data_IF_980838865176
#
_entry.id   IF_980838865176
#
_cell.length_a   1.000
_cell.length_b   1.000
_cell.length_c   1.000
_cell.angle_alpha   90.00
_cell.angle_beta   90.00
_cell.angle_gamma   90.00
#
_symmetry.space_group_name_H-M   'P 1'
#
loop_
_entity.id
_entity.type
_entity.pdbx_description
1 polymer ?
#
# COMPACT_ATOMS: atom_id res chain seq x y z
N UNK A 1 18.34 -5.38 34.49
CA UNK A 1 19.89 -4.93 34.95
C UNK A 1 19.44 -3.99 36.20
N UNK A 2 18.69 -2.92 35.56
CA UNK A 2 19.15 -1.63 36.78
C UNK A 2 17.84 -1.97 37.73
N UNK A 3 17.31 -2.94 38.14
CA UNK A 3 15.90 -3.38 38.79
C UNK A 3 16.52 -4.33 40.19
N UNK A 4 18.05 -4.82 39.67
CA UNK A 4 18.59 -5.75 40.48
C UNK A 4 19.58 -4.83 40.93
N UNK A 5 20.17 -3.64 41.15
CA UNK A 5 20.97 -2.94 41.48
C UNK A 5 20.01 -2.16 42.84
N UNK A 6 19.10 -1.62 42.01
CA UNK A 6 17.96 -1.06 42.73
C UNK A 6 17.57 -1.94 44.77
N UNK A 7 17.18 -3.12 43.79
CA UNK A 7 16.86 -4.00 45.13
C UNK A 7 17.98 -4.35 45.95
N UNK A 8 19.25 -4.26 45.44
CA UNK A 8 20.28 -4.76 46.53
C UNK A 8 20.74 -3.06 47.51
N UNK A 9 20.71 -2.23 46.77
CA UNK A 9 20.58 -1.56 47.56
C UNK A 9 19.67 -1.35 48.81
N UNK A 10 17.92 -1.40 48.11
CA UNK A 10 16.97 -1.62 49.28
C UNK A 10 17.37 -2.47 50.56
N UNK A 11 17.62 -3.56 49.90
CA UNK A 11 18.14 -4.85 50.89
C UNK A 11 19.25 -4.61 52.16
N UNK A 12 20.39 -3.74 51.55
CA UNK A 12 21.18 -3.35 52.20
C UNK A 12 20.95 -2.05 53.17
N UNK A 13 20.02 -1.18 52.87
CA UNK A 13 19.71 -0.40 53.70
C UNK A 13 18.37 -0.91 55.07
N UNK A 14 17.75 -1.75 54.30
CA UNK A 14 16.81 -2.42 55.42
C UNK A 14 17.53 -2.98 56.30
N UNK A 15 18.61 -3.62 55.97
CA UNK A 15 19.03 -4.62 57.03
C UNK A 15 20.52 -3.36 57.95
N UNK A 16 20.97 -2.27 57.38
CA UNK A 16 21.41 -1.15 58.10
C UNK A 16 19.86 -0.78 59.27
N UNK A 17 18.61 -0.49 58.80
CA UNK A 17 17.71 0.26 59.53
C UNK A 17 17.71 -1.03 60.74
N UNK A 18 17.30 -2.33 60.69
CA UNK A 18 17.25 -3.31 61.38
C UNK A 18 18.23 -3.35 62.28
N UNK A 19 19.82 -3.03 62.30
CA UNK A 19 20.72 -2.65 63.06
C UNK A 19 20.82 -1.97 63.72
N UNK A 20 20.20 -0.70 63.34
CA UNK A 20 19.60 0.45 63.66
C UNK A 20 19.00 0.53 65.34
N UNK A 21 17.99 -0.27 64.39
CA UNK A 21 16.93 -0.54 66.15
C UNK A 21 17.53 -1.56 66.89
N UNK A 22 18.20 -2.45 66.60
CA UNK A 22 18.76 -3.23 67.75
C UNK A 22 19.92 -3.20 68.36
N UNK A 23 20.70 -1.68 68.04
CA UNK A 23 21.59 -0.77 68.37
C UNK A 23 21.26 -0.19 69.94
N UNK A 24 19.79 0.47 69.78
CA UNK A 24 19.43 1.48 70.32
C UNK A 24 19.81 1.70 72.06
N UNK A 25 19.82 0.32 72.17
CA UNK A 25 19.73 0.04 74.05
C UNK A 25 21.28 -0.60 74.81
N UNK A 26 21.92 -0.80 73.75
CA UNK A 26 23.63 -1.15 74.37
C UNK A 26 24.80 -0.02 73.62
N UNK A 27 24.23 1.48 73.43
CA UNK A 27 25.86 2.28 73.28
C UNK A 27 26.13 1.93 71.94
N UNK A 28 26.30 2.86 71.30
CA UNK A 28 26.34 2.92 69.75
C UNK A 28 28.76 3.23 69.66
N UNK A 29 28.64 1.33 69.85
CA UNK A 29 30.12 1.14 69.73
C UNK A 29 31.46 2.60 69.18
N UNK A 30 32.11 2.83 69.91
CA UNK A 30 33.35 3.66 69.56
C UNK A 30 34.35 3.28 68.32
N UNK A 31 34.77 3.76 67.85
CA UNK A 31 35.97 3.45 66.65
C UNK A 31 36.59 4.77 66.87
N UNK A 32 38.13 3.89 66.71
CA UNK A 32 38.77 4.84 66.75
C UNK A 32 39.46 4.37 65.45
N UNK A 33 40.03 5.20 64.30
CA UNK A 33 40.43 5.16 63.66
C UNK A 33 42.15 6.03 63.55
N UNK A 34 43.54 5.24 63.54
CA UNK A 34 44.83 6.26 63.47
C UNK A 34 45.23 5.81 62.11
N UNK A 35 45.17 6.73 61.12
CA UNK A 35 46.07 6.53 59.90
C UNK A 35 46.91 7.80 59.56
N UNK A 36 48.34 7.70 59.11
CA UNK A 36 48.94 9.00 58.75
C UNK A 36 49.02 9.49 60.32
N UNK A 37 49.07 9.59 61.25
CA UNK A 37 48.73 10.97 62.24
C UNK A 37 47.57 11.46 62.34
N UNK A 38 46.33 11.05 61.34
CA UNK A 38 45.08 11.84 61.77
C UNK A 38 44.25 10.68 62.54
N UNK A 39 43.70 11.38 63.34
CA UNK A 39 43.00 10.67 64.72
C UNK A 39 41.93 10.98 64.61
N UNK A 40 40.38 10.12 63.97
CA UNK A 40 39.53 10.01 63.78
C UNK A 40 38.89 9.49 64.77
N UNK A 41 37.67 10.33 65.73
CA UNK A 41 37.02 9.67 67.11
C UNK A 41 35.72 9.44 66.23
N UNK A 42 35.14 8.64 66.01
CA UNK A 42 33.08 8.49 65.79
C UNK A 42 33.09 7.16 66.05
N UNK A 43 31.58 7.06 65.53
CA UNK A 43 30.38 6.30 66.20
C UNK A 43 30.12 5.27 64.80
N UNK A 44 30.39 3.90 64.85
CA UNK A 44 30.74 2.80 64.24
C UNK A 44 29.50 3.20 63.22
N UNK A 45 28.17 3.90 63.54
CA UNK A 45 27.44 3.99 62.43
C UNK A 45 27.81 4.82 61.62
N UNK A 46 28.77 5.93 61.85
CA UNK A 46 28.78 7.17 61.35
C UNK A 46 29.76 6.31 60.18
N UNK A 47 30.90 5.52 60.32
CA UNK A 47 31.76 4.40 59.70
C UNK A 47 30.88 3.83 58.58
N UNK A 48 30.04 3.43 59.03
CA UNK A 48 29.40 2.47 58.04
C UNK A 48 28.12 3.40 57.17
N UNK A 49 27.81 4.32 57.61
CA UNK A 49 27.08 5.57 56.48
C UNK A 49 28.17 6.06 55.62
N UNK A 50 29.35 5.82 56.30
CA UNK A 50 30.21 6.71 55.38
C UNK A 50 31.03 5.46 54.42
N UNK A 51 31.23 4.49 54.64
CA UNK A 51 31.18 3.25 53.33
C UNK A 51 30.12 3.21 53.04
N UNK A 52 29.19 2.64 53.15
CA UNK A 52 28.05 2.72 52.07
C UNK A 52 27.98 4.15 51.21
N UNK A 53 28.28 5.42 51.42
CA UNK A 53 28.47 6.59 50.80
C UNK A 53 29.27 6.30 50.03
N UNK A 54 30.49 5.79 50.46
CA UNK A 54 31.88 5.75 49.54
C UNK A 54 31.44 4.53 48.34
N UNK A 55 30.87 3.94 49.07
CA UNK A 55 30.84 2.25 47.93
C UNK A 55 29.68 3.15 46.53
N UNK A 56 28.43 3.59 47.43
CA UNK A 56 27.96 4.10 46.26
C UNK A 56 28.39 5.39 45.05
N UNK A 57 29.11 6.38 45.86
CA UNK A 57 29.86 6.94 45.13
C UNK A 57 30.55 6.84 43.86
N UNK A 58 31.35 5.77 44.18
CA UNK A 58 32.69 4.84 43.46
C UNK A 58 31.92 3.78 42.04
N UNK A 59 30.49 3.82 42.60
CA UNK A 59 29.62 2.43 42.28
C UNK A 59 29.29 4.06 40.58
N UNK A 60 28.68 5.15 41.14
CA UNK A 60 28.37 5.93 40.32
C UNK A 60 29.23 6.36 39.28
N UNK A 61 30.63 7.15 40.17
CA UNK A 61 31.39 7.47 39.37
C UNK A 61 32.16 6.75 37.86
N UNK A 62 31.99 5.10 38.68
CA UNK A 62 32.42 3.99 37.76
C UNK A 62 31.57 4.03 36.30
N UNK A 63 30.37 3.84 36.86
CA UNK A 63 29.29 4.00 35.61
C UNK A 63 29.36 5.30 34.71
N UNK A 64 29.35 6.82 35.22
CA UNK A 64 29.73 7.70 34.48
C UNK A 64 31.39 7.15 33.71
N UNK A 65 31.98 7.09 34.53
CA UNK A 65 33.56 6.70 33.41
C UNK A 65 32.90 5.79 32.22
N UNK A 66 32.71 4.83 32.51
CA UNK A 66 32.23 3.54 31.73
C UNK A 66 31.51 3.95 30.79
N UNK A 67 30.38 4.92 30.70
CA UNK A 67 29.26 5.58 29.98
C UNK A 67 30.15 6.85 28.61
N UNK A 68 31.44 7.70 29.43
CA UNK A 68 32.27 8.60 28.89
C UNK A 68 32.99 7.85 28.06
N UNK A 69 33.68 6.94 28.56
CA UNK A 69 34.59 5.93 27.81
C UNK A 69 34.23 5.10 26.50
N UNK A 70 32.79 4.64 27.11
CA UNK A 70 32.26 4.19 25.93
C UNK A 70 32.07 5.20 24.58
N UNK A 71 31.48 6.17 24.81
CA UNK A 71 31.03 7.33 24.21
C UNK A 71 32.27 7.42 23.39
N UNK A 72 33.77 8.06 23.77
CA UNK A 72 35.00 8.64 23.81
C UNK A 72 35.40 7.20 22.47
N UNK A 73 35.28 5.97 22.79
CA UNK A 73 36.03 4.76 22.04
C UNK A 73 35.15 5.20 20.93
N UNK A 74 34.00 5.05 20.68
CA UNK A 74 33.42 4.96 19.64
C UNK A 74 33.11 5.81 18.70
N UNK A 75 33.99 7.35 19.22
CA UNK A 75 34.10 7.74 17.87
C UNK A 75 35.53 8.10 17.27
N UNK A 76 36.47 7.26 17.38
CA UNK A 76 37.46 6.83 17.00
C UNK A 76 38.17 5.66 16.20
N UNK A 77 36.97 4.50 16.21
CA UNK A 77 37.25 2.94 15.91
C UNK A 77 36.25 3.57 14.57
N UNK A 78 36.48 3.82 13.16
CA UNK A 78 36.52 3.46 12.30
C UNK A 78 36.66 2.07 12.08
N UNK A 79 35.43 1.18 11.44
CA UNK A 79 35.42 0.08 11.22
C UNK A 79 36.51 -0.90 10.26
N UNK A 80 37.51 -1.26 10.34
CA UNK A 80 38.62 -1.47 9.58
C UNK A 80 38.22 -2.74 8.49
N UNK A 81 37.34 -3.71 9.34
CA UNK A 81 36.39 -4.57 8.11
C UNK A 81 35.07 -4.47 7.94
N UNK A 82 34.43 -5.11 7.17
CA UNK A 82 32.95 -4.90 7.33
C UNK A 82 32.53 -5.80 8.27
N UNK A 83 33.14 -7.05 8.39
CA UNK A 83 33.04 -8.40 9.36
C UNK A 83 33.32 -8.12 10.62
N UNK A 84 33.80 -7.23 11.07
CA UNK A 84 33.84 -6.42 12.48
C UNK A 84 32.68 -5.84 12.83
N UNK A 85 31.62 -5.65 12.05
CA UNK A 85 30.01 -4.38 12.31
C UNK A 85 29.60 -5.41 12.75
N UNK A 86 28.39 -5.31 13.31
CA UNK A 86 27.63 -6.13 14.33
C UNK A 86 26.61 -6.28 12.85
N UNK A 87 26.08 -7.43 12.70
CA UNK A 87 25.06 -8.35 11.90
C UNK A 87 23.75 -6.74 11.68
N UNK A 88 23.16 -6.34 12.65
CA UNK A 88 22.42 -5.09 12.19
C UNK A 88 22.97 -4.13 11.70
N UNK A 89 24.37 -4.03 11.95
CA UNK A 89 25.26 -2.35 11.24
C UNK A 89 25.20 -3.01 9.41
N UNK A 90 25.59 -3.88 9.58
CA UNK A 90 26.02 -4.78 8.29
C UNK A 90 24.32 -4.72 7.45
N UNK A 91 23.84 -5.40 7.69
CA UNK A 91 22.55 -4.98 7.43
C UNK A 91 22.20 -3.51 6.69
N UNK A 92 22.50 -2.98 8.04
CA UNK A 92 21.84 -1.13 7.66
C UNK A 92 22.65 -0.68 6.72
N UNK A 93 23.88 -0.86 6.69
CA UNK A 93 24.93 -0.44 5.52
C UNK A 93 24.58 -0.91 4.16
N UNK A 94 24.57 -2.39 3.77
CA UNK A 94 23.51 -2.78 2.37
C UNK A 94 22.40 -2.23 2.00
N UNK A 95 21.42 -2.01 3.32
CA UNK A 95 20.13 -1.31 2.66
C UNK A 95 19.71 -0.09 2.60
N UNK A 96 21.23 1.21 2.97
CA UNK A 96 21.44 2.33 2.85
C UNK A 96 22.06 2.05 1.31
N UNK A 97 22.85 1.33 0.79
CA UNK A 97 23.51 1.48 -0.41
C UNK A 97 22.51 0.56 -1.76
N UNK A 98 21.29 0.21 -1.21
CA UNK A 98 20.29 -0.69 -1.80
C UNK A 98 20.99 -1.30 -2.79
N UNK A 99 21.55 -2.09 -1.85
CA UNK A 99 22.35 -3.73 -2.38
C UNK A 99 22.07 -5.07 -2.40
N UNK A 100 20.70 -5.09 -1.50
CA UNK A 100 20.26 -6.16 -1.38
C UNK A 100 20.21 -7.07 -1.90
N UNK A 101 19.43 -7.16 -3.63
CA UNK A 101 20.11 -8.00 -4.58
C UNK A 101 21.18 -8.25 -5.02
N UNK A 102 22.30 -7.03 -4.65
CA UNK A 102 23.70 -7.64 -5.30
C UNK A 102 24.69 -8.68 -4.89
N UNK A 103 24.26 -8.13 -3.17
CA UNK A 103 24.95 -8.82 -2.22
C UNK A 103 24.23 -10.00 -1.17
N UNK A 104 23.33 -10.76 -1.84
CA UNK A 104 22.40 -12.09 -1.16
C UNK A 104 22.91 -12.78 -0.71
N UNK A 105 24.13 -12.98 -0.72
CA UNK A 105 24.95 -14.44 0.17
C UNK A 105 25.59 -13.63 1.36
N UNK A 106 25.64 -12.40 1.30
CA UNK A 106 26.41 -11.91 2.53
C UNK A 106 25.06 -11.59 3.69
N UNK A 107 23.88 -10.72 2.72
CA UNK A 107 22.86 -10.97 3.49
C UNK A 107 22.39 -11.93 4.28
N UNK A 108 22.63 -13.71 3.44
CA UNK A 108 22.10 -14.76 4.31
C UNK A 108 23.10 -14.98 5.46
N UNK A 109 24.22 -14.93 4.85
CA UNK A 109 25.56 -14.90 6.11
C UNK A 109 25.87 -14.07 7.27
N UNK A 110 24.84 -13.19 7.38
CA UNK A 110 24.66 -12.36 8.62
C UNK A 110 22.89 -12.81 9.33
N UNK A 111 22.63 -13.59 8.69
CA UNK A 111 21.32 -14.69 9.69
C UNK A 111 22.20 -15.51 9.93
N UNK A 112 23.07 -16.33 9.79
CA UNK A 112 23.01 -18.03 9.55
C UNK A 112 23.35 -18.29 11.58
N UNK A 113 23.71 -17.48 12.22
CA UNK A 113 23.30 -18.00 13.75
C UNK A 113 21.96 -17.82 14.00
N UNK A 114 20.94 -17.13 13.13
CA UNK A 114 19.73 -16.96 13.82
C UNK A 114 18.23 -17.96 13.39
N UNK A 115 17.95 -19.15 14.32
CA UNK A 115 17.26 -20.25 14.49
C UNK A 115 15.97 -19.52 13.55
N UNK A 116 15.45 -18.37 13.93
CA UNK A 116 13.93 -18.02 13.38
C UNK A 116 13.87 -17.58 11.95
N UNK A 117 15.20 -16.30 11.29
CA UNK A 117 15.18 -15.71 10.27
C UNK A 117 16.29 -16.44 9.17
N UNK A 118 17.06 -17.35 9.74
CA UNK A 118 17.64 -17.81 8.54
C UNK A 118 17.08 -18.87 7.57
N UNK A 119 15.98 -19.85 8.09
CA UNK A 119 15.50 -20.34 6.96
C UNK A 119 14.55 -19.64 6.19
N UNK A 120 13.57 -18.35 6.33
CA UNK A 120 13.13 -17.15 6.17
C UNK A 120 13.50 -16.79 5.00
N UNK A 121 15.35 -16.15 5.19
CA UNK A 121 15.63 -15.08 4.33
C UNK A 121 16.35 -16.20 3.41
N UNK A 122 16.72 -17.11 3.50
CA UNK A 122 16.99 -18.04 2.52
C UNK A 122 15.71 -18.60 2.11
N UNK A 123 15.14 -18.76 1.72
CA UNK A 123 13.90 -19.16 1.36
C UNK A 123 13.36 -17.91 0.32
N UNK A 124 13.64 -16.79 1.15
CA UNK A 124 13.38 -15.54 -0.13
C UNK A 124 14.18 -14.87 -0.99
N UNK A 125 15.70 -15.94 -0.93
CA UNK A 125 16.69 -15.77 -1.82
C UNK A 125 16.32 -16.67 -2.76
N UNK A 126 16.00 -17.90 -2.60
CA UNK A 126 16.34 -18.89 -3.58
C UNK A 126 14.75 -18.39 -4.60
N UNK A 127 13.55 -17.70 -3.87
CA UNK A 127 12.36 -17.14 -4.81
C UNK A 127 12.61 -15.82 -5.54
N UNK A 128 13.61 -15.01 -4.88
CA UNK A 128 14.42 -14.02 -5.73
C UNK A 128 15.09 -14.51 -7.23
N UNK A 129 15.95 -15.86 -6.58
CA UNK A 129 16.26 -16.44 -7.60
C UNK A 129 16.01 -17.27 -8.84
N UNK A 130 14.49 -17.24 -8.70
CA UNK A 130 13.45 -18.30 -9.65
C UNK A 130 13.77 -19.91 -9.25
N UNK A 131 14.18 -20.17 -7.78
CA UNK A 131 14.23 -21.56 -7.77
C UNK A 131 13.05 -21.80 -6.17
N UNK A 132 11.33 -21.15 -6.81
CA UNK A 132 10.37 -21.72 -6.35
C UNK A 132 10.24 -22.81 -5.19
N UNK A 133 10.24 -23.88 -6.49
CA UNK A 133 10.39 -25.36 -5.76
C UNK A 133 11.57 -25.78 -4.40
N UNK A 134 12.64 -25.49 -4.78
CA UNK A 134 13.39 -25.45 -3.21
C UNK A 134 13.19 -24.78 -2.40
N UNK A 135 12.79 -23.53 -2.73
CA UNK A 135 12.23 -22.35 -1.80
C UNK A 135 10.84 -23.15 -1.09
N UNK A 136 10.01 -23.80 -1.44
CA UNK A 136 8.78 -24.57 -0.83
C UNK A 136 9.45 -25.67 -0.18
N UNK A 137 10.30 -26.70 -0.82
CA UNK A 137 11.19 -27.69 0.07
C UNK A 137 11.65 -26.80 1.35
N UNK A 138 12.38 -26.43 1.09
CA UNK A 138 13.17 -25.65 2.00
C UNK A 138 12.24 -25.48 3.86
N UNK A 139 10.94 -24.17 3.19
CA UNK A 139 10.06 -24.25 4.32
C UNK A 139 9.00 -24.97 4.96
N UNK A 140 9.09 -26.24 3.84
CA UNK A 140 8.66 -27.31 4.32
C UNK A 140 9.25 -28.27 5.90
N UNK A 141 10.49 -28.41 5.15
CA UNK A 141 11.90 -28.66 6.20
C UNK A 141 12.00 -27.85 7.49
N UNK A 142 12.01 -26.67 7.16
CA UNK A 142 12.30 -26.16 7.91
C UNK A 142 10.99 -25.38 8.76
N UNK A 143 10.13 -26.11 9.40
CA UNK A 143 9.19 -25.59 10.57
C UNK A 143 9.55 -24.50 11.03
N UNK A 144 9.03 -23.33 10.66
CA UNK A 144 9.32 -21.72 10.74
C UNK A 144 8.41 -21.38 12.40
N UNK A 145 8.98 -21.12 13.63
CA UNK A 145 7.99 -20.19 14.63
C UNK A 145 6.97 -18.71 14.04
N UNK A 146 8.12 -18.34 13.37
CA UNK A 146 7.42 -17.37 12.60
C UNK A 146 6.26 -17.39 11.34
N UNK A 147 5.29 -17.84 11.68
CA UNK A 147 3.93 -18.32 10.94
C UNK A 147 3.76 -17.39 9.58
N UNK A 148 3.61 -15.94 10.23
CA UNK A 148 2.90 -15.19 9.44
C UNK A 148 3.64 -14.65 7.80
N UNK A 149 5.26 -14.42 8.22
CA UNK A 149 6.23 -13.61 7.63
C UNK A 149 6.58 -15.68 6.88
N UNK A 150 6.46 -16.62 6.65
CA UNK A 150 6.81 -17.67 6.26
C UNK A 150 5.26 -18.17 5.19
N UNK A 151 4.12 -17.72 4.97
CA UNK A 151 2.66 -17.41 4.62
C UNK A 151 3.07 -16.70 3.39
N UNK A 152 3.75 -15.39 3.62
CA UNK A 152 3.67 -14.62 3.00
C UNK A 152 5.04 -15.07 2.04
N UNK A 153 5.88 -15.60 2.00
CA UNK A 153 7.00 -15.99 1.44
C UNK A 153 6.33 -17.13 0.50
N UNK A 154 5.20 -17.98 0.92
CA UNK A 154 4.69 -18.87 0.21
C UNK A 154 3.81 -18.53 -0.57
N UNK A 155 3.26 -17.57 -0.28
CA UNK A 155 2.03 -16.42 -1.52
C UNK A 155 3.13 -16.18 -2.52
N UNK A 156 4.47 -15.62 -2.26
CA UNK A 156 5.10 -15.67 -3.17
C UNK A 156 5.47 -16.70 -4.20
N UNK A 157 5.74 -17.66 -3.92
CA UNK A 157 5.69 -19.10 -4.45
C UNK A 157 5.01 -19.14 -5.32
N UNK A 158 3.38 -19.41 -4.58
CA UNK A 158 2.51 -19.71 -5.18
C UNK A 158 2.00 -18.46 -6.64
N UNK A 159 2.38 -17.62 -6.36
CA UNK A 159 2.86 -16.44 -7.53
C UNK A 159 3.09 -16.89 -8.46
N UNK A 160 4.87 -16.99 -8.22
CA UNK A 160 5.73 -17.46 -8.90
C UNK A 160 5.27 -18.46 -9.90
N UNK A 161 5.13 -19.35 -9.07
CA UNK A 161 4.48 -20.79 -9.62
C UNK A 161 2.98 -20.35 -10.48
N UNK A 162 2.32 -19.32 -10.55
CA UNK A 162 1.26 -19.27 -11.25
C UNK A 162 -0.01 -20.17 -11.04
N UNK A 163 0.09 -20.27 -9.64
CA UNK A 163 -1.26 -21.31 -8.60
C UNK A 163 -1.55 -19.91 -7.96
N UNK A 164 -2.44 -19.29 -8.90
CA UNK A 164 -3.02 -17.96 -8.01
C UNK A 164 -4.20 -18.41 -7.40
N UNK A 165 -5.08 -19.98 -6.99
CA UNK A 165 -6.28 -20.28 -6.32
C UNK A 165 -5.38 -20.13 -4.89
N UNK A 166 -4.03 -21.16 -4.72
CA UNK A 166 -3.13 -21.01 -3.65
C UNK A 166 -2.97 -19.57 -3.11
N UNK A 167 -2.62 -19.21 -3.62
CA UNK A 167 -2.13 -17.70 -3.29
C UNK A 167 -3.50 -16.79 -2.96
N UNK A 168 -4.79 -17.24 -3.12
CA UNK A 168 -5.60 -16.29 -2.87
C UNK A 168 -6.20 -16.80 -1.76
N UNK A 169 -6.38 -18.39 -1.71
CA UNK A 169 -6.43 -18.80 -0.04
C UNK A 169 -5.73 -18.80 0.86
N UNK A 170 -4.31 -18.43 1.09
CA UNK A 170 -3.57 -18.14 1.74
C UNK A 170 -3.74 -16.63 2.12
N UNK A 171 -3.72 -15.57 0.80
CA UNK A 171 -4.15 -14.30 1.61
C UNK A 171 -5.55 -13.92 2.25
N UNK A 172 -6.34 -14.31 1.73
CA UNK A 172 -7.59 -14.38 2.65
C UNK A 172 -7.57 -14.69 3.75
N UNK A 173 -6.69 -15.87 3.75
CA UNK A 173 -6.79 -16.60 5.81
C UNK A 173 -5.98 -15.45 6.22
N UNK A 174 -4.65 -14.85 5.75
CA UNK A 174 -3.81 -13.71 6.40
C UNK A 174 -4.46 -12.54 6.30
N UNK A 175 -5.71 -12.07 5.84
CA UNK A 175 -6.25 -11.46 6.11
C UNK A 175 -7.55 -11.18 7.14
N UNK A 176 -7.59 -12.69 7.71
CA UNK A 176 -8.64 -12.47 8.70
C UNK A 176 -8.28 -13.07 10.00
N UNK A 177 -6.90 -13.68 9.96
CA UNK A 177 -6.11 -14.21 11.43
C UNK A 177 -5.88 -12.61 12.02
N UNK A 178 -6.16 -13.33 13.49
CA UNK A 178 -5.89 -12.26 14.23
C UNK A 178 -4.28 -12.10 14.13
N UNK A 179 -3.44 -10.73 13.63
CA UNK A 179 -1.81 -10.71 13.93
C UNK A 179 -1.22 -11.18 15.39
N UNK A 180 0.32 -12.28 15.17
CA UNK A 180 0.48 -12.19 16.77
C UNK A 180 1.14 -11.11 17.08
N UNK A 181 1.25 -11.04 18.49
CA UNK A 181 1.56 -10.08 19.86
C UNK A 181 2.87 -9.36 19.15
N UNK A 182 4.00 -9.96 18.56
CA UNK A 182 5.06 -9.68 18.35
C UNK A 182 5.23 -9.10 17.14
N UNK A 183 4.25 -8.39 16.42
CA UNK A 183 4.23 -8.34 15.36
C UNK A 183 3.44 -6.84 15.77
N UNK A 184 2.84 -6.86 16.70
CA UNK A 184 2.01 -5.36 16.42
C UNK A 184 3.00 -4.50 16.43
N UNK A 185 4.18 -4.26 16.59
CA UNK A 185 5.24 -3.00 16.68
C UNK A 185 4.97 -2.45 15.02
N UNK A 186 5.36 -3.46 14.49
CA UNK A 186 5.30 -3.40 13.07
C UNK A 186 3.93 -3.71 12.02
N UNK A 187 2.95 -3.99 13.02
CA UNK A 187 1.93 -4.07 12.19
C UNK A 187 1.44 -3.22 11.09
N UNK A 188 1.64 -1.92 10.60
CA UNK A 188 1.54 -1.14 9.57
C UNK A 188 2.79 -1.45 8.33
N UNK A 189 3.25 -2.31 8.58
CA UNK A 189 4.23 -2.49 7.90
C UNK A 189 4.37 -4.10 7.39
N UNK A 190 3.35 -4.45 8.01
CA UNK A 190 2.92 -5.83 7.56
C UNK A 190 1.73 -6.23 7.06
N UNK A 191 0.77 -4.97 7.25
CA UNK A 191 -0.09 -4.81 6.47
C UNK A 191 -0.33 -3.95 5.33
N UNK A 192 0.89 -3.29 4.95
CA UNK A 192 1.21 -2.68 3.71
C UNK A 192 2.13 -3.81 2.70
N UNK A 193 2.60 -4.95 3.37
CA UNK A 193 3.28 -5.55 2.61
C UNK A 193 2.29 -7.02 1.80
N UNK A 194 1.33 -7.04 3.28
CA UNK A 194 -0.07 -7.82 2.17
C UNK A 194 -1.11 -7.33 1.62
N UNK A 195 -1.01 -6.51 1.45
CA UNK A 195 -1.24 -5.42 0.41
C UNK A 195 -1.12 -5.23 -0.48
N UNK A 196 0.25 -5.09 -0.85
CA UNK A 196 1.49 -5.35 -2.02
C UNK A 196 1.22 -6.47 -2.68
N UNK A 197 0.66 -7.52 -1.47
CA UNK A 197 0.91 -9.03 -2.49
C UNK A 197 -0.56 -8.94 -3.36
N UNK A 198 -2.13 -8.71 -2.37
CA UNK A 198 -3.33 -8.12 -3.23
C UNK A 198 -2.96 -7.93 -4.10
N UNK A 199 -2.43 -6.71 -4.57
CA UNK A 199 -1.75 -5.82 -5.54
C UNK A 199 -1.46 -6.82 -6.87
N UNK A 200 -0.52 -7.34 -6.19
CA UNK A 200 0.12 -8.19 -7.22
C UNK A 200 -0.64 -9.61 -8.22
N UNK A 201 -1.92 -9.99 -6.88
CA UNK A 201 -2.70 -10.97 -7.40
C UNK A 201 -3.53 -10.34 -8.65
N UNK A 202 -3.99 -8.85 -7.80
CA UNK A 202 -5.10 -8.04 -8.92
C UNK A 202 -4.46 -7.58 -9.96
N UNK A 203 -3.09 -7.69 -10.32
CA UNK A 203 -2.76 -7.18 -11.84
C UNK A 203 -2.81 -8.26 -12.46
N UNK A 204 -2.73 -9.49 -12.27
CA UNK A 204 -2.47 -10.85 -12.73
C UNK A 204 -4.01 -11.55 -13.35
N UNK A 205 -4.93 -11.49 -12.35
CA UNK A 205 -6.13 -12.30 -12.27
C UNK A 205 -7.16 -10.88 -11.83
N UNK A 206 -7.44 -9.91 -11.89
CA UNK A 206 -8.46 -8.83 -11.44
C UNK A 206 -9.45 -9.29 -10.78
N UNK A 207 -9.81 -10.00 -11.91
CA UNK A 207 -11.37 -10.29 -11.38
C UNK A 207 -11.47 -11.69 -10.06
N UNK A 208 -10.69 -11.78 -9.48
CA UNK A 208 -10.53 -13.03 -9.07
C UNK A 208 -10.62 -12.79 -7.53
N UNK A 209 -10.49 -11.22 -7.34
CA UNK A 209 -10.60 -10.34 -6.08
C UNK A 209 -12.49 -10.70 -5.55
N UNK A 210 -13.27 -10.48 -7.17
CA UNK A 210 -14.48 -10.59 -6.16
C UNK A 210 -15.01 -11.93 -5.67
N UNK A 211 -14.07 -12.89 -5.94
CA UNK A 211 -14.10 -14.42 -5.24
C UNK A 211 -13.97 -14.54 -3.86
N UNK A 212 -12.82 -13.71 -3.33
CA UNK A 212 -12.95 -13.72 -1.71
C UNK A 212 -13.85 -13.06 -1.37
N UNK A 213 -13.96 -13.99 0.08
CA UNK A 213 -15.02 -13.49 0.59
C UNK A 213 -14.54 -12.27 1.56
N UNK A 214 -12.93 -11.66 1.69
CA UNK A 214 -12.84 -10.98 2.29
C UNK A 214 -12.07 -10.35 1.55
N UNK A 215 -12.02 -9.28 0.78
CA UNK A 215 -11.39 -8.12 -0.17
C UNK A 215 -10.59 -7.25 0.53
N UNK A 216 -9.27 -6.92 -0.22
CA UNK A 216 -8.26 -5.83 0.61
C UNK A 216 -8.90 -4.79 0.53
N UNK A 217 -8.39 -4.14 1.49
CA UNK A 217 -8.69 -2.76 0.98
C UNK A 217 -7.58 -1.86 0.65
N UNK A 218 -7.65 -1.23 -0.36
CA UNK A 218 -6.71 -0.68 -1.54
C UNK A 218 -6.65 0.82 -0.76
N UNK A 219 -5.54 1.37 -1.18
CA UNK A 219 -5.56 2.79 -0.94
C UNK A 219 -5.86 3.27 -2.53
N UNK A 220 -6.19 4.72 -2.75
CA UNK A 220 -6.48 5.19 -4.11
C UNK A 220 -5.90 5.11 -5.28
N UNK A 221 -4.50 4.94 -5.04
CA UNK A 221 -3.34 4.56 -6.05
C UNK A 221 -3.63 3.31 -6.05
N UNK A 222 -3.92 2.40 -5.56
CA UNK A 222 -3.78 0.81 -5.80
C UNK A 222 -5.08 0.83 -6.44
N UNK A 223 -6.31 1.20 -5.84
CA UNK A 223 -7.44 0.81 -6.29
C UNK A 223 -7.62 1.20 -7.97
N UNK A 224 -6.85 2.35 -8.17
CA UNK A 224 -6.69 2.98 -9.51
C UNK A 224 -5.85 1.81 -10.71
N UNK A 225 -4.73 1.19 -10.28
CA UNK A 225 -4.26 -0.12 -10.84
C UNK A 225 -5.05 -1.15 -10.95
N UNK A 226 -5.86 -1.60 -9.58
CA UNK A 226 -6.88 -2.49 -10.11
C UNK A 226 -7.96 -2.61 -10.86
N UNK A 227 -8.47 -1.51 -11.21
CA UNK A 227 -9.87 -0.95 -11.83
C UNK A 227 -9.07 -0.72 -13.63
N UNK A 228 -8.22 -0.20 -13.34
CA UNK A 228 -7.29 -0.89 -15.04
C UNK A 228 -6.89 -2.11 -15.17
N UNK A 229 -6.57 -3.00 -14.47
CA UNK A 229 -6.38 -4.37 -14.72
C UNK A 229 -7.74 -5.07 -15.17
N UNK A 230 -8.18 -4.65 -14.93
CA UNK A 230 -9.68 -5.09 -14.78
C UNK A 230 -10.19 -4.59 -16.06
N UNK A 231 -10.77 -3.23 -16.28
CA UNK A 231 -10.69 -2.94 -17.67
C UNK A 231 -10.11 -3.58 -19.19
N UNK A 232 -8.80 -3.58 -18.90
CA UNK A 232 -7.50 -4.11 -19.72
C UNK A 232 -7.97 -5.36 -19.97
N UNK A 233 -8.62 -6.49 -18.90
CA UNK A 233 -9.04 -8.07 -18.69
C UNK A 233 -9.77 -8.29 -18.97
N UNK A 234 -11.14 -6.83 -19.07
CA UNK A 234 -12.56 -7.01 -19.87
C UNK A 234 -13.27 -7.94 -20.28
N UNK A 235 -12.82 -8.28 -21.52
CA UNK A 235 -12.83 -9.28 -21.86
C UNK A 235 -12.76 -10.77 -21.89
N UNK A 236 -12.45 -10.90 -20.85
CA UNK A 236 -11.81 -12.43 -20.52
C UNK A 236 -12.52 -12.63 -19.22
N UNK A 237 -13.42 -11.86 -18.83
CA UNK A 237 -14.94 -12.16 -17.69
C UNK A 237 -16.04 -13.00 -18.18
N UNK A 238 -16.06 -13.73 -17.43
CA UNK A 238 -17.37 -14.90 -16.85
C UNK A 238 -18.68 -14.12 -16.87
N UNK A 239 -19.46 -15.41 -17.23
CA UNK A 239 -20.95 -14.47 -16.78
C UNK A 239 -20.98 -14.38 -15.21
N UNK A 240 -20.24 -15.65 -14.42
CA UNK A 240 -20.33 -15.26 -12.89
C UNK A 240 -19.37 -14.15 -12.83
N UNK A 241 -18.33 -13.98 -13.26
CA UNK A 241 -17.67 -12.68 -12.62
C UNK A 241 -18.40 -11.46 -12.84
N UNK A 242 -19.02 -11.45 -14.32
CA UNK A 242 -20.13 -9.95 -14.27
C UNK A 242 -20.89 -9.70 -12.92
N UNK A 243 -21.34 -11.09 -12.34
CA UNK A 243 -22.51 -10.78 -11.57
C UNK A 243 -21.89 -10.54 -10.11
N UNK A 244 -20.83 -11.36 -9.76
CA UNK A 244 -19.73 -10.70 -8.99
C UNK A 244 -19.79 -8.98 -8.47
N UNK A 245 -19.12 -8.78 -9.98
CA UNK A 245 -18.87 -7.34 -9.94
C UNK A 245 -19.64 -6.27 -9.73
N UNK A 246 -21.56 -6.79 -10.53
CA UNK A 246 -22.71 -6.11 -9.80
C UNK A 246 -22.95 -6.03 -8.37
N UNK A 247 -22.84 -7.26 -7.92
CA UNK A 247 -22.88 -7.40 -6.38
C UNK A 247 -21.75 -6.42 -5.66
N UNK A 248 -20.85 -6.36 -6.06
CA UNK A 248 -19.85 -5.33 -5.75
C UNK A 248 -20.02 -4.05 -5.84
N UNK A 249 -20.18 -4.13 -7.16
CA UNK A 249 -21.05 -2.51 -7.64
C UNK A 249 -22.13 -1.77 -6.49
N UNK A 250 -23.57 -2.24 -6.62
CA UNK A 250 -24.17 -2.29 -5.74
C UNK A 250 -23.60 -2.08 -4.14
N UNK A 251 -22.74 -2.41 -3.64
CA UNK A 251 -22.57 -2.57 -2.15
C UNK A 251 -21.58 -0.83 -2.29
N UNK A 252 -20.42 -0.55 -2.84
CA UNK A 252 -20.06 0.70 -3.07
C UNK A 252 -20.93 1.89 -3.61
N UNK A 253 -22.16 1.43 -4.33
CA UNK A 253 -22.93 2.65 -5.11
C UNK A 253 -23.39 3.65 -4.00
N UNK A 254 -23.22 3.48 -2.89
CA UNK A 254 -23.52 4.22 -1.73
C UNK A 254 -22.21 5.85 -1.76
N UNK A 255 -21.31 5.09 -1.36
CA UNK A 255 -19.40 5.59 -1.50
C UNK A 255 -19.26 6.05 -2.82
N UNK A 256 -19.49 5.88 -4.11
CA UNK A 256 -19.18 6.49 -5.52
C UNK A 256 -19.11 8.19 -5.34
N UNK A 257 -20.09 8.85 -4.88
CA UNK A 257 -19.84 9.98 -5.12
C UNK A 257 -18.39 10.84 -4.61
N UNK A 258 -18.32 10.38 -3.32
CA UNK A 258 -17.06 10.35 -2.43
C UNK A 258 -15.49 9.65 -2.97
N UNK A 259 -15.29 9.10 -3.95
CA UNK A 259 -14.34 7.94 -4.42
C UNK A 259 -13.65 9.41 -5.52
N UNK A 260 -12.39 9.92 -5.98
CA UNK A 260 -11.59 9.94 -6.94
C UNK A 260 -12.27 10.15 -8.28
N UNK A 261 -12.63 11.32 -8.95
CA UNK A 261 -12.85 11.06 -10.08
C UNK A 261 -12.56 10.32 -11.24
N UNK A 262 -11.29 10.15 -10.87
CA UNK A 262 -10.38 8.86 -12.26
C UNK A 262 -10.82 7.62 -11.64
N UNK A 263 -11.13 7.04 -10.39
CA UNK A 263 -11.59 5.64 -10.05
C UNK A 263 -13.04 5.68 -10.53
N UNK A 264 -13.85 6.67 -10.37
CA UNK A 264 -15.47 6.93 -11.00
C UNK A 264 -15.42 6.72 -12.24
N UNK A 265 -14.52 7.27 -13.29
CA UNK A 265 -14.37 7.10 -14.65
C UNK A 265 -13.93 5.95 -15.26
N UNK A 266 -13.18 4.76 -14.73
CA UNK A 266 -12.75 3.74 -15.00
C UNK A 266 -13.96 2.55 -14.40
N UNK A 267 -14.64 3.24 -13.32
CA UNK A 267 -15.66 2.08 -13.10
C UNK A 267 -16.80 2.17 -14.13
N UNK A 268 -16.83 3.87 -14.65
CA UNK A 268 -17.96 4.09 -15.60
C UNK A 268 -17.95 2.92 -16.95
N UNK A 269 -16.49 3.10 -17.51
CA UNK A 269 -16.24 2.23 -18.20
C UNK A 269 -15.58 0.67 -18.17
N UNK A 270 -15.78 0.33 -17.54
CA UNK A 270 -15.95 -1.15 -16.85
C UNK A 270 -17.23 -1.18 -17.19
N UNK A 271 -18.55 -0.84 -16.77
CA UNK A 271 -20.01 -1.04 -16.71
C UNK A 271 -20.33 -0.56 -18.45
N UNK A 272 -19.71 0.45 -18.60
CA UNK A 272 -20.09 0.14 -20.04
C UNK A 272 -19.59 -0.50 -20.97
N UNK A 273 -18.48 -1.76 -21.07
CA UNK A 273 -18.00 -2.60 -21.21
C UNK A 273 -19.40 -3.89 -21.69
N UNK A 274 -20.51 -4.07 -21.03
CA UNK A 274 -21.08 -5.24 -20.78
C UNK A 274 -22.77 -4.49 -20.68
N UNK A 275 -23.27 -5.25 -21.77
CA UNK A 275 -24.52 -4.75 -22.04
C UNK A 275 -25.58 -4.63 -20.68
N UNK A 276 -25.20 -5.94 -20.13
CA UNK A 276 -25.78 -6.04 -18.60
C UNK A 276 -26.10 -4.59 -17.94
N UNK A 277 -25.22 -3.85 -18.15
CA UNK A 277 -25.07 -2.81 -16.92
C UNK A 277 -25.50 -1.28 -18.09
N UNK A 278 -26.15 -1.10 -18.87
CA UNK A 278 -26.40 -0.43 -20.48
C UNK A 278 -27.23 0.55 -19.32
N UNK A 279 -28.00 0.33 -18.49
CA UNK A 279 -29.23 1.38 -18.03
C UNK A 279 -27.93 2.17 -16.82
N UNK A 280 -27.47 1.47 -16.30
CA UNK A 280 -26.73 1.90 -14.92
C UNK A 280 -25.71 2.65 -15.02
N UNK A 281 -24.91 2.04 -16.34
CA UNK A 281 -24.08 3.21 -16.51
C UNK A 281 -24.64 4.50 -17.76
N UNK A 282 -25.43 4.37 -17.70
CA UNK A 282 -25.94 5.61 -18.05
C UNK A 282 -26.86 6.24 -17.27
N UNK A 283 -26.80 5.88 -15.92
CA UNK A 283 -27.46 7.15 -14.76
C UNK A 283 -25.92 7.37 -14.62
N UNK A 284 -25.15 6.75 -13.80
CA UNK A 284 -24.02 6.71 -13.55
C UNK A 284 -23.18 8.00 -13.98
N UNK A 285 -23.13 7.74 -15.75
CA UNK A 285 -22.41 9.01 -16.34
C UNK A 285 -23.42 10.44 -16.26
N UNK A 286 -24.52 10.07 -16.05
CA UNK A 286 -25.11 11.50 -15.77
C UNK A 286 -25.04 11.97 -14.65
N UNK A 287 -24.47 11.27 -13.42
CA UNK A 287 -24.89 11.69 -12.02
C UNK A 287 -22.79 12.41 -12.14
N UNK A 288 -22.19 11.42 -12.70
CA UNK A 288 -20.91 12.29 -12.81
C UNK A 288 -21.08 13.65 -13.67
N UNK A 289 -21.48 13.68 -14.62
CA UNK A 289 -21.53 15.08 -15.64
C UNK A 289 -22.11 16.06 -15.00
N UNK A 290 -23.33 15.81 -14.04
CA UNK A 290 -24.14 17.06 -13.09
C UNK A 290 -23.20 17.69 -12.17
N UNK A 291 -22.04 16.91 -11.42
CA UNK A 291 -20.97 17.41 -10.31
C UNK A 291 -19.91 17.65 -11.10
N UNK A 292 -19.49 17.29 -12.10
CA UNK A 292 -18.39 17.92 -13.00
C UNK A 292 -18.45 17.79 -14.33
N UNK A 293 -18.04 18.19 -15.15
CA UNK A 293 -17.93 18.39 -16.86
C UNK A 293 -16.47 17.68 -17.17
N UNK A 294 -17.08 16.31 -17.34
CA UNK A 294 -15.68 15.40 -18.28
C UNK A 294 -16.21 15.13 -19.60
N UNK A 295 -15.04 15.88 -20.70
CA UNK A 295 -15.98 15.26 -21.86
C UNK A 295 -15.89 13.59 -22.11
N UNK A 296 -14.92 12.76 -21.97
CA UNK A 296 -15.10 11.45 -22.24
C UNK A 296 -15.87 10.56 -21.84
N UNK A 297 -16.65 11.34 -20.71
CA UNK A 297 -17.84 10.69 -19.70
C UNK A 297 -19.11 11.02 -20.60
N UNK A 298 -19.05 12.37 -21.02
CA UNK A 298 -20.07 12.53 -22.29
C UNK A 298 -20.24 12.17 -23.34
N UNK A 299 -18.89 11.32 -23.91
CA UNK A 299 -19.44 10.15 -24.59
C UNK A 299 -19.92 9.15 -24.63
N UNK A 300 -18.91 8.64 -23.82
CA UNK A 300 -19.33 7.37 -23.54
C UNK A 300 -20.69 7.04 -22.77
N UNK A 301 -21.65 8.42 -21.79
CA UNK A 301 -22.85 8.15 -22.00
C UNK A 301 -23.92 8.60 -23.25
N UNK A 302 -23.73 9.30 -24.52
CA UNK A 302 -24.00 9.57 -25.80
C UNK A 302 -24.21 8.23 -26.33
N UNK A 303 -23.04 7.61 -26.51
CA UNK A 303 -22.50 6.13 -27.01
C UNK A 303 -24.20 5.75 -26.69
N UNK A 304 -23.95 5.00 -25.42
CA UNK A 304 -24.91 4.46 -24.70
C UNK A 304 -25.95 4.69 -24.90
N UNK A 305 -26.73 5.85 -24.92
CA UNK A 305 -27.79 6.51 -25.10
C UNK A 305 -28.95 6.64 -26.58
N UNK A 306 -27.78 6.59 -27.55
CA UNK A 306 -27.91 6.50 -28.90
C UNK A 306 -28.39 5.52 -29.20
N UNK A 307 -27.60 4.20 -28.68
CA UNK A 307 -27.80 2.68 -28.54
C UNK A 307 -29.11 1.89 -28.09
N UNK A 308 -29.55 2.55 -26.90
CA UNK A 308 -30.59 2.10 -26.52
C UNK A 308 -32.03 2.37 -26.47
N UNK A 309 -31.92 3.30 -27.52
CA UNK A 309 -33.44 3.62 -28.43
C UNK A 309 -34.16 4.77 -27.25
N UNK A 310 -33.49 5.26 -26.50
CA UNK A 310 -34.32 6.35 -25.81
C UNK A 310 -34.87 7.00 -26.40
N UNK A 311 -36.11 7.95 -25.74
CA UNK A 311 -36.73 9.08 -26.90
C UNK A 311 -36.23 10.26 -27.25
N UNK A 312 -35.55 10.43 -28.66
CA UNK A 312 -34.37 11.29 -28.99
C UNK A 312 -34.95 13.06 -28.26
N UNK A 313 -35.70 13.20 -27.50
CA UNK A 313 -36.30 14.85 -27.21
C UNK A 313 -35.82 14.31 -25.81
N UNK A 314 -35.64 13.67 -25.03
CA UNK A 314 -35.05 13.79 -23.59
C UNK A 314 -33.72 13.92 -23.68
N UNK A 315 -33.11 12.83 -24.92
CA UNK A 315 -31.40 13.43 -24.61
C UNK A 315 -31.08 14.91 -24.67
N UNK A 316 -32.30 15.54 -26.25
CA UNK A 316 -32.14 16.70 -26.33
C UNK A 316 -32.40 17.65 -25.16
N UNK A 317 -33.23 17.63 -24.31
CA UNK A 317 -33.75 18.32 -23.04
C UNK A 317 -32.26 17.96 -22.04
N UNK A 318 -31.53 16.84 -21.96
CA UNK A 318 -30.60 16.23 -21.08
C UNK A 318 -29.41 17.47 -21.27
N UNK A 319 -29.27 17.55 -22.65
CA UNK A 319 -27.97 18.36 -23.05
C UNK A 319 -28.11 19.69 -23.11
N UNK A 320 -29.25 20.57 -23.30
CA UNK A 320 -29.50 21.77 -22.61
C UNK A 320 -29.60 22.04 -21.58
N UNK A 321 -29.63 21.44 -20.75
CA UNK A 321 -29.31 21.06 -19.43
C UNK A 321 -28.03 21.36 -19.25
N UNK A 322 -27.26 20.86 -19.56
CA UNK A 322 -25.84 20.41 -19.70
C UNK A 322 -25.03 21.93 -20.21
N UNK A 323 -25.59 21.99 -21.58
CA UNK A 323 -25.49 23.32 -22.04
C UNK A 323 -25.52 24.61 -21.28
N UNK A 324 -27.07 25.10 -20.37
CA UNK A 324 -26.67 25.78 -19.39
C UNK A 324 -26.01 25.76 -18.38
N UNK A 325 -25.47 24.96 -17.98
CA UNK A 325 -24.45 24.47 -16.65
C UNK A 325 -23.43 24.97 -17.06
N UNK A 326 -22.84 24.38 -18.23
CA UNK A 326 -21.34 24.30 -19.22
C UNK A 326 -21.07 24.96 -20.85
N UNK A 327 -21.65 26.15 -20.27
CA UNK A 327 -21.17 26.92 -21.71
C UNK A 327 -19.95 26.57 -22.14
N UNK A 328 -20.54 26.43 -23.72
CA UNK A 328 -19.32 26.54 -24.54
C UNK A 328 -18.56 25.67 -24.44
N UNK A 329 -19.05 24.57 -24.45
CA UNK A 329 -17.94 23.24 -24.66
C UNK A 329 -18.03 22.72 -25.79
N UNK A 330 -17.16 22.70 -26.65
CA UNK A 330 -17.35 21.85 -28.06
C UNK A 330 -17.87 20.23 -28.11
N UNK A 331 -17.69 19.32 -26.62
CA UNK A 331 -18.15 18.53 -26.63
C UNK A 331 -19.61 18.06 -26.88
N UNK A 332 -20.23 19.08 -25.70
CA UNK A 332 -21.61 19.08 -26.03
C UNK A 332 -21.91 19.71 -27.56
N UNK A 333 -21.47 20.42 -27.87
CA UNK A 333 -21.96 21.13 -29.45
C UNK A 333 -21.96 19.61 -30.74
N UNK A 334 -20.47 19.09 -30.23
CA UNK A 334 -20.78 17.40 -30.64
C UNK A 334 -21.43 16.26 -30.46
N UNK A 335 -22.36 16.34 -29.60
CA UNK A 335 -23.19 15.36 -28.80
C UNK A 335 -24.64 15.84 -29.62
N UNK A 336 -24.83 17.37 -29.84
CA UNK A 336 -25.71 17.70 -30.10
C UNK A 336 -26.19 17.80 -31.43
N UNK A 337 -24.76 17.50 -32.33
CA UNK A 337 -24.69 17.49 -33.74
C UNK A 337 -25.45 15.85 -34.19
N UNK A 338 -24.55 14.86 -33.31
CA UNK A 338 -25.45 13.34 -33.42
C UNK A 338 -26.52 13.21 -33.30
N UNK A 339 -27.48 13.86 -31.90
CA UNK A 339 -28.56 14.19 -31.63
C UNK A 339 -29.49 14.38 -33.14
N UNK A 340 -29.19 16.09 -33.73
CA UNK A 340 -29.88 16.64 -34.95
C UNK A 340 -29.50 15.20 -35.73
N UNK A 341 -28.62 15.17 -36.62
CA UNK A 341 -28.33 13.43 -37.40
C UNK A 341 -29.64 12.50 -37.10
N UNK A 342 -29.50 12.33 -35.76
CA UNK A 342 -30.90 11.12 -35.90
C UNK A 342 -32.26 12.04 -36.04
N UNK A 343 -32.06 12.77 -35.46
CA UNK A 343 -33.80 13.83 -36.11
C UNK A 343 -34.30 14.19 -36.99
N UNK A 344 -32.91 14.12 -38.43
CA UNK A 344 -32.85 14.17 -40.14
C UNK A 344 -33.25 15.91 -39.74
N UNK A 345 -32.14 16.66 -38.89
CA UNK A 345 -32.51 18.18 -38.85
C UNK A 345 -31.15 18.72 -39.14
N UNK A 346 -30.80 18.35 -40.78
CA UNK A 346 -29.68 18.32 -41.24
C UNK A 346 -28.62 19.87 -40.99
N UNK A 347 -29.94 20.86 -41.18
CA UNK A 347 -29.83 22.41 -41.59
C UNK A 347 -28.61 22.61 -40.30
N UNK A 348 -29.53 22.71 -38.79
CA UNK A 348 -29.34 22.36 -38.00
C UNK A 348 -27.69 22.02 -37.33
N UNK A 349 -27.64 21.03 -37.63
CA UNK A 349 -26.52 20.37 -37.54
C UNK A 349 -25.09 20.73 -38.22
N UNK A 350 -25.21 21.21 -39.67
CA UNK A 350 -24.75 22.31 -40.61
C UNK A 350 -24.12 23.21 -39.84
N UNK A 351 -25.20 23.88 -39.23
CA UNK A 351 -24.46 25.41 -38.27
C UNK A 351 -23.47 25.13 -37.43
N UNK A 352 -23.64 24.06 -36.70
CA UNK A 352 -23.15 23.38 -35.60
C UNK A 352 -21.62 23.62 -35.58
N UNK A 353 -21.17 23.25 -36.61
CA UNK A 353 -19.93 22.46 -37.32
C UNK A 353 -18.80 24.08 -37.76
N UNK A 354 -19.73 24.81 -37.57
CA UNK A 354 -18.98 26.12 -37.74
C UNK A 354 -18.57 27.05 -36.11
N UNK A 355 -18.95 26.88 -35.21
CA UNK A 355 -19.06 27.50 -34.05
C UNK A 355 -17.98 27.36 -33.78
N UNK A 356 -17.01 26.11 -33.62
CA UNK A 356 -15.64 25.71 -33.31
C UNK A 356 -14.71 25.09 -34.37
N UNK A 357 -14.04 26.18 -34.56
CA UNK A 357 -13.34 25.89 -36.14
C UNK A 357 -11.96 25.13 -36.15
N UNK A 358 -11.42 25.43 -34.46
CA UNK A 358 -10.51 24.86 -33.74
C UNK A 358 -10.38 23.74 -32.87
N UNK A 359 -10.87 23.10 -33.05
CA UNK A 359 -11.24 21.92 -32.49
C UNK A 359 -11.68 20.42 -32.96
N UNK A 360 -10.82 19.87 -32.45
CA UNK A 360 -10.52 18.35 -33.25
C UNK A 360 -11.00 17.35 -33.23
N UNK A 361 -12.81 17.42 -33.06
CA UNK A 361 -13.92 16.63 -32.88
C UNK A 361 -14.58 17.35 -33.52
N UNK A 362 -14.73 19.09 -33.87
CA UNK A 362 -15.48 19.44 -34.77
C UNK A 362 -14.86 19.47 -36.42
N UNK A 363 -13.28 18.93 -36.36
CA UNK A 363 -12.97 18.96 -37.60
C UNK A 363 -13.20 17.69 -37.77
N UNK A 364 -13.46 16.56 -37.28
CA UNK A 364 -13.20 14.99 -37.28
C UNK A 364 -14.76 15.15 -38.33
N UNK A 365 -15.99 15.82 -37.43
CA UNK A 365 -17.36 15.80 -37.81
C UNK A 365 -17.53 16.95 -39.49
N UNK A 366 -16.25 17.34 -40.01
CA UNK A 366 -16.50 18.45 -40.69
C UNK A 366 -15.77 17.55 -42.08
N UNK A 367 -14.67 16.74 -41.39
CA UNK A 367 -14.15 15.49 -42.61
C UNK A 367 -15.21 15.04 -43.08
N UNK A 368 -16.00 14.14 -41.57
CA UNK A 368 -16.60 12.95 -42.21
C UNK A 368 -17.76 13.27 -42.61
N UNK A 369 -18.40 14.33 -42.68
CA UNK A 369 -19.70 15.18 -43.39
C UNK A 369 -19.06 15.29 -44.92
N UNK A 370 -17.77 15.87 -45.13
CA UNK A 370 -17.25 16.21 -46.44
C UNK A 370 -17.07 14.78 -47.16
N UNK A 371 -17.05 13.63 -46.88
CA UNK A 371 -16.07 12.45 -47.31
C UNK A 371 -17.82 11.06 -47.39
N UNK A 372 -18.95 11.77 -47.01
CA UNK A 372 -20.36 11.08 -46.76
C UNK A 372 -20.51 10.18 -48.19
N UNK A 373 -19.59 10.43 -48.93
CA UNK A 373 -20.21 10.13 -50.22
C UNK A 373 -19.45 8.98 -51.12
N UNK A 374 -18.34 8.29 -49.65
CA UNK A 374 -17.31 7.81 -50.63
C UNK A 374 -16.79 6.59 -49.12
N UNK A 375 -17.31 5.29 -49.15
CA UNK A 375 -17.18 4.73 -48.26
C UNK A 375 -15.90 4.20 -47.60
N UNK A 376 -14.78 4.35 -49.02
CA UNK A 376 -13.37 3.65 -49.04
C UNK A 376 -12.69 4.39 -48.27
N UNK A 377 -13.22 5.98 -47.96
CA UNK A 377 -12.79 7.00 -47.30
C UNK A 377 -12.86 6.69 -46.00
N UNK A 378 -14.18 7.30 -45.57
CA UNK A 378 -14.56 6.30 -44.49
C UNK A 378 -13.80 5.67 -43.37
N UNK A 379 -13.67 4.72 -44.14
CA UNK A 379 -12.70 3.41 -43.56
C UNK A 379 -11.45 3.87 -43.35
N UNK A 380 -11.16 4.66 -43.99
CA UNK A 380 -9.63 4.90 -43.56
C UNK A 380 -9.64 6.04 -43.07
N UNK A 381 -10.33 6.77 -42.80
CA UNK A 381 -10.59 7.92 -41.48
C UNK A 381 -11.08 7.26 -40.36
N UNK A 382 -11.67 6.33 -40.25
CA UNK A 382 -11.74 5.36 -38.94
C UNK A 382 -10.39 4.88 -38.78
N UNK A 383 -9.71 4.35 -39.49
CA UNK A 383 -8.28 3.52 -39.60
C UNK A 383 -7.45 4.76 -38.71
N UNK A 384 -7.60 6.03 -39.60
CA UNK A 384 -6.62 6.86 -38.69
C UNK A 384 -6.70 7.40 -37.40
N UNK A 385 -8.33 6.92 -36.81
CA UNK A 385 -8.71 7.53 -35.91
C UNK A 385 -7.93 6.33 -34.46
N UNK A 386 -8.50 5.08 -35.08
CA UNK A 386 -7.66 3.82 -33.90
C UNK A 386 -6.04 4.23 -33.50
N UNK A 387 -5.43 4.58 -34.54
CA UNK A 387 -3.97 5.08 -34.59
C UNK A 387 -3.80 6.00 -33.46
N UNK A 388 -4.86 7.19 -33.45
CA UNK A 388 -4.79 7.99 -32.62
C UNK A 388 -4.44 7.68 -31.27
N UNK A 389 -3.70 9.00 -30.69
CA UNK A 389 -3.28 8.78 -29.24
C UNK A 389 -4.89 9.28 -28.81
N UNK A 390 -5.41 10.05 -29.05
CA UNK A 390 -7.01 10.66 -28.84
C UNK A 390 -7.51 9.38 -28.60
N UNK A 391 -8.28 9.56 -27.33
CA UNK A 391 -9.47 8.39 -27.43
C UNK A 391 -10.65 8.46 -28.34
N UNK A 392 -10.66 8.31 -29.58
CA UNK A 392 -11.62 8.10 -30.61
C UNK A 392 -11.83 6.65 -30.73
N UNK A 393 -12.44 5.91 -29.43
CA UNK A 393 -12.99 4.54 -29.33
C UNK A 393 -14.61 5.19 -29.55
N UNK A 394 -15.02 5.63 -30.22
CA UNK A 394 -16.63 5.52 -30.28
C UNK A 394 -17.17 4.84 -31.79
N UNK A 395 -17.92 3.86 -31.58
CA UNK A 395 -18.41 2.96 -32.40
C UNK A 395 -20.10 3.85 -33.08
N UNK A 396 -19.91 5.40 -33.19
CA UNK A 396 -20.74 6.30 -32.96
C UNK A 396 -21.06 6.73 -34.74
#
# INVERSE_FOLDING_TARGET
MRDRIVSYICLTLLLIAVMFVLSFNTGFGYVYIQWLGWQIQSNLLVLLVCVVCFIAAFSTLWHLLRKVFRRRLQKHLMPKSFQELHPYERIGIVWLLHAEQVEQDRVVSTYQNSEWLYPLISARLLIDQGHGDEAKQWLKENQNPLFELAELLKIDIALADKNYAEALDRLEFLTVQPLSIWLHPVEKAYQAELREKWLLLSKTCPWWIFKASHQPQFNPEQSLIWLQALLDQSFEASDEDQQLFLEWYQTIALDLPDMDIQEQILILKLLSQFELFNAESAEFAQKILQQRFVPEVLYIWLDKALNQQQPIQQLEQQLQQWQDIYPAQPSLTFAQWHIYQRQQNFEQAEQLLKQFPDDAYMAYLRIQEAIKSSDALQEDLKLLLQYSKQDFKFDL
#
